data_IF_291176350008
#
_entry.id   IF_291176350008
#
_cell.length_a   1.000
_cell.length_b   1.000
_cell.length_c   1.000
_cell.angle_alpha   90.00
_cell.angle_beta   90.00
_cell.angle_gamma   90.00
#
_symmetry.space_group_name_H-M   'P 1'
#
loop_
_entity.id
_entity.type
_entity.pdbx_description
1 polymer ?
#
# COMPACT_ATOMS: atom_id res chain seq x y z
N UNK A 1 80.95 29.12 -36.99
CA UNK A 1 80.11 27.34 -36.33
C UNK A 1 79.99 26.98 -35.59
N UNK A 2 78.47 27.19 -35.49
CA UNK A 2 77.30 27.11 -34.52
C UNK A 2 77.84 25.78 -33.12
N UNK A 3 77.46 25.94 -31.81
CA UNK A 3 77.07 25.22 -31.00
C UNK A 3 76.18 25.86 -29.87
N UNK A 4 75.08 25.54 -30.03
CA UNK A 4 73.96 25.69 -29.16
C UNK A 4 74.06 24.65 -28.16
N UNK A 5 73.43 24.48 -26.83
CA UNK A 5 72.75 23.64 -26.49
C UNK A 5 72.46 24.06 -25.05
N UNK A 6 71.18 24.21 -24.95
CA UNK A 6 69.92 23.37 -24.32
C UNK A 6 69.63 23.66 -22.64
N UNK A 7 68.67 24.87 -22.52
CA UNK A 7 67.68 24.29 -21.11
C UNK A 7 66.71 23.63 -20.85
N UNK A 8 66.83 22.47 -19.86
CA UNK A 8 66.01 21.04 -19.57
C UNK A 8 64.68 22.10 -18.96
N UNK A 9 63.53 22.34 -19.19
CA UNK A 9 62.57 22.55 -18.89
C UNK A 9 62.24 21.63 -18.48
N UNK A 10 61.86 21.05 -17.40
CA UNK A 10 60.85 19.82 -16.50
C UNK A 10 59.40 20.93 -15.62
N UNK A 11 58.94 20.60 -16.90
CA UNK A 11 57.38 20.42 -16.55
C UNK A 11 56.99 18.93 -15.65
N UNK A 12 56.78 18.85 -14.64
CA UNK A 12 56.51 18.07 -13.35
C UNK A 12 54.66 18.32 -13.73
N UNK A 13 54.15 17.78 -14.23
CA UNK A 13 52.52 17.21 -14.12
C UNK A 13 52.11 16.57 -13.04
N UNK A 14 51.66 17.44 -12.13
CA UNK A 14 50.64 16.83 -11.07
C UNK A 14 49.33 16.72 -11.30
N UNK A 15 49.45 15.42 -11.38
CA UNK A 15 47.77 14.38 -11.79
C UNK A 15 47.24 14.62 -10.05
N UNK A 16 46.44 16.11 -9.95
CA UNK A 16 45.29 15.99 -8.88
C UNK A 16 44.27 14.72 -9.33
N UNK A 17 44.68 12.94 -8.90
CA UNK A 17 43.50 12.80 -8.34
C UNK A 17 42.24 13.34 -7.49
N UNK A 18 41.26 13.86 -8.10
CA UNK A 18 39.86 13.94 -7.49
C UNK A 18 39.34 13.08 -7.15
N UNK A 19 38.96 12.86 -5.69
CA UNK A 19 38.46 11.51 -5.47
C UNK A 19 37.09 12.20 -5.53
N UNK A 20 36.34 11.41 -6.37
CA UNK A 20 34.99 11.69 -6.00
C UNK A 20 34.31 10.55 -5.36
N UNK A 21 34.29 10.93 -4.40
CA UNK A 21 33.88 10.79 -2.71
C UNK A 21 32.08 10.41 -3.54
N UNK A 22 31.62 9.29 -3.61
CA UNK A 22 30.24 9.37 -4.28
C UNK A 22 29.71 8.95 -2.38
N UNK A 23 29.42 9.91 -1.77
CA UNK A 23 28.31 9.69 -1.05
C UNK A 23 27.48 9.26 -1.25
N UNK A 24 27.08 8.15 -0.91
CA UNK A 24 25.06 7.30 -0.65
C UNK A 24 24.77 8.86 -0.43
N UNK A 25 23.55 8.97 -1.02
CA UNK A 25 22.85 10.16 -0.57
C UNK A 25 22.40 9.27 0.58
N UNK A 26 22.65 10.10 1.83
CA UNK A 26 21.42 9.87 2.89
C UNK A 26 20.12 9.45 2.23
N UNK A 27 19.40 8.30 2.97
CA UNK A 27 17.98 8.22 2.52
C UNK A 27 17.55 9.23 3.23
N UNK A 28 17.08 10.19 2.46
CA UNK A 28 15.85 11.23 3.20
C UNK A 28 15.03 10.61 4.81
N UNK A 29 14.20 11.38 5.43
CA UNK A 29 13.55 11.11 6.11
C UNK A 29 11.99 10.76 5.20
N UNK A 30 11.64 11.67 4.44
CA UNK A 30 10.99 11.36 3.47
C UNK A 30 10.88 10.29 2.56
N UNK A 31 12.49 9.66 1.93
CA UNK A 31 12.43 8.44 1.14
C UNK A 31 12.28 7.14 2.33
N UNK A 32 12.96 7.37 3.13
CA UNK A 32 12.90 5.86 4.21
C UNK A 32 11.46 5.66 4.71
N UNK A 33 10.26 6.81 4.82
CA UNK A 33 9.22 6.86 4.85
C UNK A 33 8.04 6.13 4.15
N UNK A 34 8.41 6.89 2.72
CA UNK A 34 7.80 6.17 1.39
C UNK A 34 8.53 4.53 0.93
N UNK A 35 9.76 4.06 1.28
CA UNK A 35 10.22 2.90 1.45
C UNK A 35 9.29 1.37 2.73
N UNK A 36 9.04 2.55 3.61
CA UNK A 36 8.35 1.43 4.52
C UNK A 36 6.73 0.99 4.11
N UNK A 37 6.24 2.03 3.35
CA UNK A 37 5.14 2.15 2.69
C UNK A 37 5.00 0.96 1.14
N UNK A 38 6.25 1.17 0.37
CA UNK A 38 6.30 0.53 -0.69
C UNK A 38 7.19 -0.94 -0.98
N UNK A 39 8.04 -1.00 0.25
CA UNK A 39 9.00 -1.99 -0.29
C UNK A 39 9.08 -3.00 0.51
N UNK A 40 9.44 -2.48 2.18
CA UNK A 40 9.71 -3.62 3.21
C UNK A 40 9.11 -2.53 4.30
N UNK A 41 8.44 -3.81 5.40
CA UNK A 41 8.14 -3.16 6.53
C UNK A 41 8.10 -3.87 7.69
N UNK A 42 9.23 -3.38 9.04
CA UNK A 42 9.25 -4.49 9.78
C UNK A 42 8.41 -5.13 10.34
N UNK A 43 8.49 -7.08 10.12
CA UNK A 43 7.14 -7.54 10.96
C UNK A 43 6.01 -7.77 10.02
N UNK A 44 6.18 -7.28 8.72
CA UNK A 44 4.86 -7.62 7.31
C UNK A 44 5.36 -9.27 6.99
N UNK A 45 4.29 -9.72 6.23
CA UNK A 45 4.43 -11.13 6.26
C UNK A 45 5.79 -11.00 4.89
N UNK A 46 6.46 -11.94 4.79
CA UNK A 46 7.92 -12.11 3.81
C UNK A 46 8.50 -10.65 3.90
N UNK A 47 8.54 -9.62 4.62
CA UNK A 47 9.25 -8.52 4.44
C UNK A 47 8.46 -7.76 3.27
N UNK A 48 7.48 -7.58 3.34
CA UNK A 48 6.82 -7.01 2.19
C UNK A 48 6.70 -5.56 3.09
N UNK A 49 6.45 -4.53 1.91
CA UNK A 49 5.77 -3.05 2.21
C UNK A 49 4.39 -3.34 2.92
N UNK A 50 4.32 -2.29 3.56
CA UNK A 50 2.69 -1.83 4.31
C UNK A 50 1.59 -2.07 3.14
N UNK A 51 1.83 -1.03 1.73
CA UNK A 51 0.81 -1.21 0.93
C UNK A 51 0.33 -2.40 0.24
N UNK A 52 1.63 -3.13 -0.17
CA UNK A 52 0.85 -4.29 -0.84
C UNK A 52 0.71 -5.71 0.24
N UNK A 53 1.41 -5.12 1.53
CA UNK A 53 0.46 -6.44 2.59
C UNK A 53 -0.83 -6.01 2.70
N UNK A 54 -1.39 -4.99 2.09
CA UNK A 54 -3.01 -4.51 2.43
C UNK A 54 -3.39 -5.18 1.33
N UNK A 55 -2.76 -5.14 0.09
CA UNK A 55 -3.29 -5.39 -1.15
C UNK A 55 -3.68 -6.66 -0.92
N UNK A 56 -2.62 -7.37 -0.65
CA UNK A 56 -2.68 -8.85 -0.19
C UNK A 56 -3.49 -9.31 0.35
N UNK A 57 -3.96 -8.89 1.66
CA UNK A 57 -4.39 -9.35 2.56
C UNK A 57 -6.28 -8.92 2.27
N UNK A 58 -6.73 -7.65 0.99
CA UNK A 58 -7.88 -7.44 0.33
C UNK A 58 -7.89 -8.53 -0.78
N UNK A 59 -7.12 -9.11 -1.42
CA UNK A 59 -7.02 -10.04 -2.65
C UNK A 59 -7.87 -11.48 -2.10
N UNK A 60 -7.45 -11.64 -0.71
CA UNK A 60 -7.50 -12.84 0.05
C UNK A 60 -9.17 -12.78 0.49
N UNK A 61 -9.28 -11.38 1.01
CA UNK A 61 -10.73 -11.32 1.52
C UNK A 61 -11.59 -11.38 0.28
N UNK A 62 -11.48 -10.29 -0.65
CA UNK A 62 -12.37 -10.73 -2.02
C UNK A 62 -12.77 -12.07 -2.32
N UNK A 63 -11.28 -12.94 -2.21
CA UNK A 63 -11.43 -14.21 -2.89
C UNK A 63 -12.46 -15.47 -2.02
N UNK A 64 -12.31 -14.96 -0.53
CA UNK A 64 -13.51 -15.96 0.17
C UNK A 64 -14.37 -15.20 0.16
N UNK A 65 -14.90 -13.99 0.04
CA UNK A 65 -16.30 -13.38 -0.02
C UNK A 65 -16.99 -13.60 -1.34
N UNK A 66 -16.48 -13.71 -2.50
CA UNK A 66 -16.98 -14.59 -3.71
C UNK A 66 -16.98 -16.39 -3.63
N UNK A 67 -15.95 -16.86 -2.83
CA UNK A 67 -16.33 -18.10 -2.01
C UNK A 67 -17.75 -18.35 -1.12
N UNK A 68 -17.80 -17.41 -0.25
CA UNK A 68 -18.96 -16.98 0.30
C UNK A 68 -20.56 -17.38 -0.57
N UNK A 69 -20.39 -16.48 -1.58
CA UNK A 69 -21.45 -16.37 -2.45
C UNK A 69 -21.97 -17.87 -3.27
N UNK A 70 -20.84 -18.57 -3.14
CA UNK A 70 -20.96 -20.33 -4.18
C UNK A 70 -22.80 -20.86 -4.15
N UNK A 71 -22.80 -20.06 -2.53
CA UNK A 71 -24.18 -21.02 -2.31
C UNK A 71 -24.91 -20.46 -1.22
N UNK A 72 -25.97 -19.52 -1.36
CA UNK A 72 -26.37 -18.68 -0.48
C UNK A 72 -27.40 -19.41 0.45
N UNK A 73 -27.90 -20.56 0.03
CA UNK A 73 -28.46 -21.46 0.94
C UNK A 73 -27.89 -22.49 2.04
N UNK A 74 -26.62 -22.46 1.93
CA UNK A 74 -25.78 -23.01 2.49
C UNK A 74 -25.31 -21.99 4.18
N UNK A 75 -25.84 -21.72 4.73
CA UNK A 75 -25.20 -20.68 5.92
C UNK A 75 -23.66 -21.40 6.23
N UNK A 76 -23.66 -22.42 6.71
CA UNK A 76 -22.37 -22.91 7.25
C UNK A 76 -21.04 -23.03 6.49
N UNK A 77 -21.18 -22.70 5.11
CA UNK A 77 -20.25 -22.11 4.01
C UNK A 77 -20.40 -20.73 4.20
N UNK A 78 -20.91 -20.01 4.27
CA UNK A 78 -21.27 -18.64 4.39
C UNK A 78 -20.70 -18.00 5.79
N UNK A 79 -20.50 -18.68 6.62
CA UNK A 79 -20.28 -18.21 7.85
C UNK A 79 -19.01 -19.08 7.63
N UNK A 80 -18.49 -20.01 7.49
CA UNK A 80 -16.80 -20.51 7.08
C UNK A 80 -16.08 -19.13 6.34
N UNK A 81 -16.43 -18.96 5.36
CA UNK A 81 -15.62 -18.41 4.10
C UNK A 81 -15.71 -16.25 5.03
N UNK A 82 -17.51 -15.97 5.53
CA UNK A 82 -17.23 -15.07 6.17
C UNK A 82 -16.07 -15.25 7.40
N UNK A 83 -15.72 -15.98 8.24
CA UNK A 83 -14.55 -16.31 9.20
C UNK A 83 -13.44 -16.01 8.33
N UNK A 84 -13.09 -15.77 7.41
CA UNK A 84 -11.85 -16.20 6.48
C UNK A 84 -11.59 -14.60 6.17
N UNK A 85 -12.80 -13.97 5.80
CA UNK A 85 -12.25 -12.32 5.49
C UNK A 85 -12.40 -12.16 6.46
N UNK A 86 -12.86 -12.14 7.45
CA UNK A 86 -12.50 -11.43 8.79
C UNK A 86 -11.09 -11.76 9.41
N UNK A 87 -10.39 -12.84 9.48
CA UNK A 87 -9.42 -13.29 9.54
C UNK A 87 -8.04 -12.19 8.62
N UNK A 88 -8.56 -12.49 7.19
CA UNK A 88 -7.51 -10.94 6.57
C UNK A 88 -7.69 -9.72 6.60
N UNK A 89 -9.09 -9.37 7.25
CA UNK A 89 -9.07 -8.29 7.81
C UNK A 89 -8.62 -7.78 8.79
N UNK A 90 -8.99 -8.77 9.71
CA UNK A 90 -8.48 -8.44 11.48
C UNK A 90 -6.94 -9.06 11.40
N UNK A 91 -6.53 -10.00 10.92
CA UNK A 91 -4.85 -10.50 11.03
C UNK A 91 -5.46 -11.35 11.89
N UNK A 92 -3.87 -12.51 12.57
CA UNK A 92 -3.99 -13.60 13.21
C UNK A 92 -3.33 -14.84 12.73
N UNK A 93 -3.13 -15.66 13.70
CA UNK A 93 -2.58 -16.98 12.74
C UNK A 93 -3.60 -18.39 12.36
N UNK A 94 -2.90 -19.35 11.79
CA UNK A 94 -4.08 -20.48 11.39
C UNK A 94 -5.10 -20.60 10.61
N UNK A 95 -5.66 -19.24 10.04
CA UNK A 95 -6.63 -19.15 8.97
C UNK A 95 -6.20 -18.39 7.54
N UNK A 96 -7.37 -18.56 6.46
CA UNK A 96 -6.59 -17.44 5.19
C UNK A 96 -6.92 -16.34 5.76
N UNK A 97 -5.19 -15.75 5.39
CA UNK A 97 -4.66 -14.37 5.31
C UNK A 97 -3.40 -14.42 5.34
N UNK A 98 -2.45 -13.03 5.38
CA UNK A 98 -1.24 -13.12 5.57
C UNK A 98 -0.83 -13.48 6.57
N UNK A 99 -1.88 -13.06 7.68
CA UNK A 99 -1.77 -12.88 9.13
C UNK A 99 -1.58 -11.78 10.09
N UNK A 100 -1.67 -10.35 9.07
CA UNK A 100 -1.24 -9.02 9.26
C UNK A 100 -2.26 -8.42 9.55
N UNK A 101 -3.27 -8.74 9.24
CA UNK A 101 -4.40 -7.98 8.59
C UNK A 101 -4.58 -6.76 7.87
N UNK A 102 -5.68 -6.57 7.25
CA UNK A 102 -5.88 -5.32 6.31
C UNK A 102 -5.51 -3.92 6.96
N UNK A 103 -6.19 -4.24 8.18
CA UNK A 103 -6.61 -2.68 9.00
C UNK A 103 -5.10 -2.39 9.62
N UNK A 104 -4.42 -3.17 9.84
CA UNK A 104 -3.34 -3.17 10.92
C UNK A 104 -2.46 -2.36 9.32
N UNK A 105 -2.28 -3.05 8.20
CA UNK A 105 -1.19 -2.48 7.22
C UNK A 105 -1.81 -1.14 6.95
N UNK A 106 -3.04 -0.77 6.83
CA UNK A 106 -3.31 0.56 5.97
C UNK A 106 -3.20 1.63 7.25
N UNK A 107 -3.38 1.13 8.69
CA UNK A 107 -2.99 2.18 9.50
C UNK A 107 -2.14 2.15 9.65
N UNK A 108 -0.73 1.40 9.22
CA UNK A 108 0.43 1.77 8.86
C UNK A 108 0.77 2.61 7.74
N UNK A 109 0.14 2.39 6.37
CA UNK A 109 0.17 3.14 5.40
C UNK A 109 -0.16 4.29 5.90
N UNK A 110 -1.44 4.99 6.19
CA UNK A 110 -1.43 6.45 6.72
C UNK A 110 -0.29 7.10 7.92
N UNK A 111 -0.15 6.28 8.69
CA UNK A 111 0.85 7.06 9.70
C UNK A 111 2.04 7.35 8.60
N UNK A 112 2.87 6.11 8.08
CA UNK A 112 3.81 6.59 7.20
C UNK A 112 3.88 7.84 6.43
N UNK A 113 2.78 7.78 5.54
CA UNK A 113 2.31 8.47 4.34
C UNK A 113 2.80 9.96 4.74
N UNK A 114 1.90 10.45 5.99
CA UNK A 114 1.87 11.75 6.74
C UNK A 114 3.61 12.01 7.39
N UNK A 115 4.05 10.78 7.50
CA UNK A 115 5.78 11.22 8.45
C UNK A 115 6.78 11.24 6.63
N UNK A 116 5.94 10.79 5.77
CA UNK A 116 6.79 11.08 4.12
C UNK A 116 6.59 12.42 4.00
N UNK A 117 5.05 12.79 3.90
CA UNK A 117 5.08 14.14 3.44
C UNK A 117 5.33 15.16 4.50
N UNK A 118 5.59 14.80 5.94
CA UNK A 118 5.95 16.22 6.88
C UNK A 118 7.77 15.42 6.88
N UNK A 119 8.22 14.47 6.35
CA UNK A 119 9.68 14.46 6.16
C UNK A 119 10.76 15.26 5.81
N UNK A 120 12.10 15.18 6.21
CA UNK A 120 13.27 16.26 5.42
C UNK A 120 13.14 15.43 4.11
N UNK A 121 13.31 16.16 3.03
CA UNK A 121 13.65 15.62 2.01
C UNK A 121 12.12 15.87 0.75
N UNK A 122 11.13 16.05 1.65
CA UNK A 122 9.84 16.09 1.02
C UNK A 122 9.67 16.93 -0.21
N UNK A 123 9.69 16.29 -1.44
CA UNK A 123 9.42 17.38 -2.50
C UNK A 123 7.67 17.81 -2.86
N UNK A 124 7.80 18.83 -3.07
CA UNK A 124 5.99 19.00 -3.46
C UNK A 124 5.22 17.69 -4.05
N UNK A 125 6.03 16.95 -4.77
CA UNK A 125 5.68 15.63 -5.68
C UNK A 125 4.90 14.55 -4.10
N UNK A 126 6.03 14.76 -3.11
CA UNK A 126 5.92 14.02 -2.29
C UNK A 126 4.50 14.15 -1.24
N UNK A 127 4.47 15.41 -1.21
CA UNK A 127 3.32 16.44 -0.32
C UNK A 127 1.93 15.98 -0.79
N UNK A 128 1.99 16.47 -2.19
CA UNK A 128 0.61 16.39 -3.12
C UNK A 128 0.08 14.76 -2.81
N UNK A 129 1.11 13.65 -3.43
CA UNK A 129 0.51 12.43 -3.47
C UNK A 129 0.36 11.92 -2.45
N UNK A 130 0.91 12.36 -1.28
CA UNK A 130 0.76 11.39 0.21
C UNK A 130 -0.66 11.95 0.30
N UNK A 131 -1.04 13.20 0.39
CA UNK A 131 -3.08 13.39 0.16
C UNK A 131 -3.79 12.37 -0.42
N UNK A 132 -3.20 12.12 -1.46
CA UNK A 132 -4.22 11.31 -2.16
C UNK A 132 -4.07 9.53 -1.81
N UNK A 133 -2.68 9.25 -1.51
CA UNK A 133 -2.66 7.79 -0.53
C UNK A 133 -3.24 7.99 0.60
N UNK A 134 -3.10 8.50 1.53
CA UNK A 134 -3.40 9.06 2.73
C UNK A 134 -5.57 8.42 2.78
N UNK A 135 -6.18 9.82 1.65
CA UNK A 135 -7.35 9.38 1.74
C UNK A 135 -8.01 8.07 1.33
N UNK A 136 -7.45 7.79 0.35
CA UNK A 136 -8.20 6.55 -0.34
C UNK A 136 -7.39 5.41 0.55
N UNK A 137 -6.16 5.14 1.74
CA UNK A 137 -6.26 4.63 3.07
C UNK A 137 -7.54 4.43 3.60
N UNK A 138 -7.57 5.92 4.34
CA UNK A 138 -9.05 6.58 4.98
C UNK A 138 -10.17 5.09 4.57
N UNK A 139 -10.57 5.89 3.31
CA UNK A 139 -11.89 5.37 2.39
C UNK A 139 -11.77 3.60 2.35
N UNK A 140 -10.63 3.37 2.09
CA UNK A 140 -10.28 1.78 2.43
C UNK A 140 -10.40 1.01 4.00
N UNK A 141 -9.87 1.73 4.89
CA UNK A 141 -10.61 1.40 6.54
C UNK A 141 -11.84 1.42 6.75
N UNK A 142 -12.63 2.73 6.38
CA UNK A 142 -14.03 2.86 6.48
C UNK A 142 -14.95 1.84 6.17
N UNK A 143 -14.79 1.27 4.68
CA UNK A 143 -14.75 0.26 4.05
C UNK A 143 -14.48 -1.30 4.85
N UNK A 144 -13.38 -1.26 5.42
CA UNK A 144 -13.38 -2.45 6.25
C UNK A 144 -14.07 -2.45 7.22
N UNK A 145 -14.06 -1.48 8.07
CA UNK A 145 -14.61 -1.57 9.27
C UNK A 145 -16.44 -1.88 9.04
N UNK A 146 -16.94 -1.60 7.73
CA UNK A 146 -18.33 -1.53 7.71
C UNK A 146 -18.21 -3.29 7.66
N UNK A 147 -17.46 -3.81 6.82
CA UNK A 147 -17.50 -5.05 6.12
C UNK A 147 -17.26 -6.32 7.51
N UNK A 148 -16.70 -5.51 8.11
CA UNK A 148 -16.20 -6.10 9.78
C UNK A 148 -17.56 -6.58 10.27
N UNK A 149 -18.26 -5.41 10.13
CA UNK A 149 -19.55 -5.60 10.98
C UNK A 149 -20.47 -6.44 10.19
N UNK A 150 -20.73 -6.41 8.89
CA UNK A 150 -21.44 -7.49 7.99
C UNK A 150 -21.01 -8.59 8.28
N UNK A 151 -19.59 -8.94 8.66
CA UNK A 151 -18.86 -10.42 8.61
C UNK A 151 -19.57 -10.78 10.10
N UNK A 152 -19.85 -9.86 10.73
CA UNK A 152 -20.10 -10.58 12.53
C UNK A 152 -21.50 -10.68 12.64
N UNK A 153 -22.53 -10.11 11.45
CA UNK A 153 -23.83 -10.34 11.64
C UNK A 153 -23.95 -11.54 10.90
N UNK A 154 -23.27 -11.97 9.76
CA UNK A 154 -23.49 -13.41 9.16
C UNK A 154 -23.06 -14.64 10.02
N UNK A 155 -21.82 -14.21 10.80
CA UNK A 155 -21.29 -14.90 12.23
C UNK A 155 -22.67 -15.38 13.10
N UNK A 156 -23.31 -14.51 13.29
CA UNK A 156 -24.36 -14.56 14.50
C UNK A 156 -25.72 -14.98 13.98
N UNK A 157 -25.94 -14.92 12.82
CA UNK A 157 -27.46 -15.48 12.46
C UNK A 157 -27.38 -16.91 12.15
N UNK A 158 -28.73 -17.60 12.28
CA UNK A 158 -29.24 -18.90 11.99
C UNK A 158 -30.20 -19.06 10.90
N UNK A 159 -29.93 -17.29 9.92
CA UNK A 159 -31.32 -17.76 8.91
C UNK A 159 -30.01 -17.75 7.34
N UNK A 160 -29.89 -18.88 6.51
CA UNK A 160 -29.46 -19.03 5.71
C UNK A 160 -29.93 -17.47 4.73
N UNK A 161 -31.04 -16.91 4.33
CA UNK A 161 -31.78 -16.54 3.74
C UNK A 161 -30.97 -14.65 4.13
N UNK A 162 -31.04 -14.48 5.57
CA UNK A 162 -30.21 -12.91 6.02
C UNK A 162 -28.90 -13.55 5.47
N UNK A 163 -28.10 -14.13 6.29
CA UNK A 163 -26.40 -14.56 5.64
C UNK A 163 -26.51 -14.37 4.54
N UNK A 164 -27.37 -14.71 3.54
CA UNK A 164 -27.14 -14.72 2.33
C UNK A 164 -27.06 -13.23 1.83
N UNK A 165 -28.16 -12.26 2.18
CA UNK A 165 -28.37 -11.19 1.52
C UNK A 165 -27.34 -10.43 1.84
N UNK A 166 -26.30 -10.23 3.48
CA UNK A 166 -25.38 -9.56 3.83
C UNK A 166 -23.70 -10.19 3.59
N UNK A 167 -24.18 -11.54 2.84
CA UNK A 167 -22.61 -12.10 2.01
C UNK A 167 -22.65 -11.46 0.85
N UNK A 168 -23.70 -11.48 -0.09
CA UNK A 168 -23.84 -10.98 -1.58
C UNK A 168 -23.46 -8.95 -1.28
N UNK A 169 -24.08 -8.54 -0.55
CA UNK A 169 -22.99 -7.19 0.14
C UNK A 169 -21.77 -6.66 0.46
N UNK A 170 -21.61 -8.00 1.32
CA UNK A 170 -20.21 -8.39 1.26
C UNK A 170 -19.00 -8.08 0.90
N UNK A 171 -19.09 -9.02 -0.50
CA UNK A 171 -18.68 -9.56 -1.57
C UNK A 171 -18.31 -8.23 -2.04
N UNK A 172 -19.54 -7.48 -2.87
CA UNK A 172 -19.48 -6.28 -3.27
C UNK A 172 -18.28 -5.57 -2.36
N UNK A 173 -18.55 -5.05 -1.50
CA UNK A 173 -17.74 -4.07 -0.53
C UNK A 173 -16.20 -4.30 -0.58
N UNK A 174 -15.85 -6.03 -0.45
CA UNK A 174 -14.10 -6.52 -0.54
C UNK A 174 -13.92 -6.21 -2.00
N UNK A 175 -14.67 -6.43 -3.13
CA UNK A 175 -13.99 -6.07 -4.51
C UNK A 175 -13.83 -4.49 -4.32
N UNK A 176 -14.71 -4.01 -3.57
CA UNK A 176 -14.58 -2.03 -4.06
C UNK A 176 -13.10 -1.64 -2.44
N UNK A 177 -12.73 -2.40 -1.91
CA UNK A 177 -11.79 -2.32 -1.25
C UNK A 177 -10.26 -2.13 -1.89
N UNK A 178 -10.39 -2.98 -3.16
CA UNK A 178 -9.38 -2.77 -4.12
C UNK A 178 -9.77 -1.34 -5.23
N UNK A 179 -10.80 -1.95 -5.98
CA UNK A 179 -10.63 -0.87 -6.84
C UNK A 179 -11.47 0.53 -6.50
N UNK A 180 -11.96 0.81 -5.58
CA UNK A 180 -12.93 2.03 -4.87
C UNK A 180 -14.46 1.82 -6.16
N UNK A 181 -14.63 3.14 -5.83
CA UNK A 181 -15.97 3.14 -6.69
C UNK A 181 -16.02 4.64 -7.38
N UNK A 182 -16.76 4.67 -8.27
CA UNK A 182 -17.37 6.06 -8.50
C UNK A 182 -18.42 6.62 -7.91
N UNK A 183 -18.01 7.25 -7.21
CA UNK A 183 -19.61 7.83 -6.18
C UNK A 183 -20.41 8.96 -6.54
N UNK A 184 -19.54 10.18 -7.90
CA UNK A 184 -20.56 10.68 -8.10
C UNK A 184 -20.84 10.37 -9.72
N UNK A 185 -20.52 9.72 -10.31
CA UNK A 185 -21.40 9.24 -11.61
C UNK A 185 -20.38 9.97 -12.79
N UNK A 186 -18.99 10.65 -12.60
CA UNK A 186 -18.08 11.44 -13.56
C UNK A 186 -17.18 10.35 -14.06
N UNK A 187 -17.41 8.61 -14.11
CA UNK A 187 -16.64 8.05 -14.72
C UNK A 187 -15.47 7.34 -14.62
N UNK A 188 -14.82 8.34 -13.48
CA UNK A 188 -13.61 8.40 -12.63
C UNK A 188 -13.85 7.77 -11.31
N UNK A 189 -12.68 6.94 -10.66
CA UNK A 189 -12.38 6.58 -9.77
C UNK A 189 -11.14 7.51 -8.72
N UNK A 190 -11.76 8.97 -8.10
CA UNK A 190 -10.68 9.95 -7.49
C UNK A 190 -10.33 9.02 -6.35
N UNK A 191 -9.43 10.28 -5.80
CA UNK A 191 -9.17 9.88 -4.22
C UNK A 191 -10.49 10.48 -3.34
N UNK A 192 -11.02 11.35 -3.95
CA UNK A 192 -12.60 11.94 -3.13
C UNK A 192 -13.16 11.49 -3.04
N UNK A 193 -14.39 12.49 -2.14
CA UNK A 193 -15.92 11.53 -2.04
C UNK A 193 -16.06 10.16 -2.19
N UNK A 194 -15.01 9.45 -0.76
CA UNK A 194 -14.88 8.06 -0.65
C UNK A 194 -15.00 7.30 -1.51
N UNK A 195 -14.00 7.42 -2.76
CA UNK A 195 -14.21 6.67 -3.88
C UNK A 195 -12.96 6.00 -3.67
N UNK A 196 -11.68 6.36 -3.32
CA UNK A 196 -10.78 5.97 -3.99
C UNK A 196 -10.46 4.42 -3.06
N UNK A 197 -9.72 3.64 -3.86
CA UNK A 197 -8.91 2.00 -2.65
C UNK A 197 -8.32 1.67 -2.89
N UNK A 198 -7.10 0.87 -2.82
CA UNK A 198 -5.88 0.50 -2.44
C UNK A 198 -5.49 0.64 -3.75
N UNK A 199 -6.04 0.21 -5.13
CA UNK A 199 -5.37 0.77 -6.44
C UNK A 199 -5.03 1.84 -6.56
N UNK A 200 -5.92 3.33 -6.10
CA UNK A 200 -5.52 4.72 -5.91
C UNK A 200 -4.44 4.55 -5.16
N UNK A 201 -4.37 4.37 -3.89
CA UNK A 201 -3.30 4.48 -3.29
C UNK A 201 -1.87 3.95 -3.93
N UNK A 202 -1.54 2.87 -4.40
CA UNK A 202 -0.67 2.13 -5.11
C UNK A 202 -0.42 3.20 -6.53
N UNK A 203 -1.09 3.49 -6.73
CA UNK A 203 -0.89 4.68 -8.13
C UNK A 203 -0.06 5.64 -7.53
N UNK A 204 -0.70 6.44 -6.89
CA UNK A 204 -0.40 7.67 -6.20
C UNK A 204 1.20 7.25 -5.69
N UNK A 205 1.23 6.19 -5.06
CA UNK A 205 2.64 5.64 -4.28
C UNK A 205 3.79 5.61 -5.48
N UNK A 206 3.32 5.07 -6.94
CA UNK A 206 4.13 4.61 -7.59
C UNK A 206 4.62 6.03 -8.24
N UNK A 207 3.50 7.04 -8.72
CA UNK A 207 4.05 7.84 -9.12
C UNK A 207 4.63 8.92 -8.22
N UNK A 208 4.88 8.86 -6.70
CA UNK A 208 6.08 9.54 -5.76
C UNK A 208 7.06 8.90 -6.02
N UNK A 209 7.38 7.79 -6.10
CA UNK A 209 8.69 6.69 -6.04
C UNK A 209 9.52 7.41 -7.27
N UNK A 210 8.41 6.73 -8.39
CA UNK A 210 8.92 7.42 -9.89
C UNK A 210 9.54 9.43 -9.77
N UNK A 211 8.74 10.05 -9.32
CA UNK A 211 8.94 11.72 -9.18
C UNK A 211 10.40 12.00 -8.27
N UNK A 212 10.49 10.96 -7.07
CA UNK A 212 11.78 10.83 -6.39
C UNK A 212 13.00 10.17 -6.78
N UNK A 213 12.87 10.07 -7.54
CA UNK A 213 13.61 8.61 -8.20
C UNK A 213 14.36 7.94 -7.32
N UNK A 214 12.92 6.83 -6.80
CA UNK A 214 13.37 5.47 -6.11
C UNK A 214 12.94 4.90 -6.97
N UNK A 215 13.37 3.19 -6.83
CA UNK A 215 13.58 2.10 -7.44
C UNK A 215 11.93 1.60 -7.49
#
# INVERSE_FOLDING_TARGET
MTKLFQVSWLIMLCNIFVSVNGQAQETSASHRHMGHLADAFRGTPEGMGLLPTAIAEAEIAARHASLATSDLTDLASMQRHAGHVLHALEGGEGRPGLGYGLKKAMQGVIAHIEMAANGEGASQGVVTHSNHVATSSQNTLQRADLIIDHLRKIQNTDSAAEAGQITEETATLTELLLGGFDSNGDGRISWQESEGGLQQAEQHMNIMKRGEGMP
#
